data_IF_683110653821
#
_entry.id   IF_683110653821
#
_cell.length_a   1.000
_cell.length_b   1.000
_cell.length_c   1.000
_cell.angle_alpha   90.00
_cell.angle_beta   90.00
_cell.angle_gamma   90.00
#
_symmetry.space_group_name_H-M   'P 1'
#
loop_
_entity.id
_entity.type
_entity.pdbx_description
1 polymer ?
#
# COMPACT_ATOMS: atom_id res chain seq x y z
N UNK A 1 7.83 2.57 13.36
CA UNK A 1 7.19 3.05 12.35
C UNK A 1 7.84 3.07 11.55
N UNK A 2 7.47 2.18 10.67
CA UNK A 2 7.51 2.13 8.82
C UNK A 2 7.97 2.94 8.06
N UNK A 3 8.23 4.51 7.49
CA UNK A 3 7.57 5.74 6.90
C UNK A 3 7.59 5.19 5.31
N UNK A 4 6.60 4.20 4.86
CA UNK A 4 5.92 3.94 3.66
C UNK A 4 6.08 4.99 2.65
N UNK A 5 6.04 6.31 2.81
CA UNK A 5 5.66 7.28 1.94
C UNK A 5 6.86 8.34 0.88
N UNK A 6 8.09 7.21 0.91
CA UNK A 6 8.99 8.05 -0.20
C UNK A 6 9.19 7.16 -1.66
N UNK A 7 9.37 7.75 -2.58
CA UNK A 7 9.28 7.12 -3.91
C UNK A 7 10.28 6.21 -3.69
N UNK A 8 11.69 5.93 -3.07
CA UNK A 8 12.38 4.82 -2.87
C UNK A 8 11.63 4.57 -1.38
N UNK A 9 10.98 3.54 -1.26
CA UNK A 9 10.23 3.16 -0.20
C UNK A 9 11.64 2.95 0.91
N UNK A 10 11.56 3.95 1.75
CA UNK A 10 12.66 3.94 3.01
C UNK A 10 11.86 2.89 4.06
N UNK A 11 12.65 1.88 3.98
CA UNK A 11 12.42 1.39 5.59
C UNK A 11 13.24 1.94 6.22
N UNK A 12 13.53 2.92 7.41
CA UNK A 12 13.78 3.06 8.62
C UNK A 12 13.44 1.73 9.94
N UNK A 13 15.37 1.03 9.67
CA UNK A 13 14.96 0.37 10.97
C UNK A 13 15.63 0.56 11.86
N UNK A 14 15.03 1.15 13.06
CA UNK A 14 15.56 1.35 13.83
C UNK A 14 16.38 0.74 15.02
N UNK A 15 17.50 0.34 14.65
CA UNK A 15 18.31 -1.45 15.64
C UNK A 15 18.74 -0.78 17.18
N UNK A 16 18.27 -1.13 18.41
CA UNK A 16 18.58 -1.07 20.08
C UNK A 16 19.76 -1.58 19.85
N UNK A 17 20.65 -0.77 19.56
CA UNK A 17 22.39 -1.03 19.69
C UNK A 17 23.04 -0.17 18.92
N UNK A 18 22.48 0.56 17.99
CA UNK A 18 23.28 0.37 16.39
C UNK A 18 23.42 2.07 16.03
N UNK A 19 22.21 2.71 16.48
CA UNK A 19 22.16 4.16 15.82
C UNK A 19 20.83 3.58 14.61
N UNK A 20 20.24 4.46 14.29
CA UNK A 20 19.43 4.94 12.94
C UNK A 20 19.73 4.67 11.64
N UNK A 21 19.43 3.20 10.92
CA UNK A 21 19.74 3.02 9.61
C UNK A 21 18.42 2.63 8.59
N UNK A 22 18.77 3.63 7.57
CA UNK A 22 17.99 3.58 6.71
C UNK A 22 18.27 2.64 5.19
N UNK A 23 17.01 1.89 4.82
CA UNK A 23 17.38 1.04 3.77
C UNK A 23 16.63 1.12 2.57
N UNK A 24 16.72 1.30 0.98
CA UNK A 24 16.00 0.72 0.20
C UNK A 24 15.68 -0.48 0.18
N UNK A 25 14.03 -0.27 0.21
CA UNK A 25 12.91 -1.39 0.23
C UNK A 25 13.07 -2.44 -1.62
N UNK A 26 13.17 -1.46 -2.54
CA UNK A 26 14.36 -2.09 -3.48
C UNK A 26 14.79 -3.36 -3.37
N UNK A 27 15.69 -3.53 -2.45
CA UNK A 27 16.78 -4.79 -2.60
C UNK A 27 16.55 -5.07 -1.01
N UNK A 28 16.28 -4.54 -0.03
CA UNK A 28 16.45 -4.85 1.17
C UNK A 28 17.75 -4.48 1.99
N UNK A 29 19.01 -4.57 1.32
CA UNK A 29 20.59 -5.21 1.21
C UNK A 29 21.35 -3.97 0.96
N UNK A 30 20.83 -2.85 0.45
CA UNK A 30 21.89 -1.71 0.43
C UNK A 30 21.11 -0.37 1.16
N UNK A 31 22.12 -0.28 2.16
CA UNK A 31 22.11 1.29 2.85
C UNK A 31 22.02 2.48 1.62
N UNK A 32 20.90 2.98 2.13
CA UNK A 32 20.98 4.61 1.35
C UNK A 32 22.28 5.63 1.45
N UNK A 33 22.84 5.98 0.73
CA UNK A 33 23.55 7.24 0.77
C UNK A 33 23.22 8.38 1.79
N UNK A 34 23.60 9.29 2.33
CA UNK A 34 23.16 10.35 2.52
C UNK A 34 22.61 11.14 1.33
N UNK A 35 23.30 11.09 0.12
CA UNK A 35 22.62 11.60 -1.18
C UNK A 35 21.60 11.12 -1.27
N UNK A 36 21.24 10.06 -1.41
CA UNK A 36 20.04 9.13 -1.50
C UNK A 36 18.77 9.61 -0.68
N UNK A 37 19.17 9.59 0.77
CA UNK A 37 18.41 10.14 1.65
C UNK A 37 18.18 11.79 1.88
N UNK A 38 18.79 12.31 1.50
CA UNK A 38 18.77 14.24 1.01
C UNK A 38 17.99 14.11 -0.19
N UNK A 39 17.92 13.76 -1.34
CA UNK A 39 16.69 13.30 -2.24
C UNK A 39 15.66 13.08 -1.81
N UNK A 40 15.77 12.40 -1.67
CA UNK A 40 14.16 11.38 -1.16
C UNK A 40 13.59 11.79 0.54
N UNK A 41 14.51 12.56 1.39
CA UNK A 41 14.07 14.07 2.07
C UNK A 41 13.51 15.01 1.86
N UNK A 42 14.08 15.80 0.42
CA UNK A 42 14.04 17.15 0.32
C UNK A 42 12.53 17.61 -0.49
N UNK A 43 12.82 18.21 -1.55
CA UNK A 43 10.78 18.73 -2.23
C UNK A 43 10.55 17.79 -2.65
N UNK A 44 11.28 16.92 -3.11
CA UNK A 44 10.86 15.68 -3.82
C UNK A 44 10.26 14.78 -3.19
N UNK A 45 10.64 14.63 -1.49
CA UNK A 45 10.47 13.67 -0.33
C UNK A 45 8.62 14.95 -0.06
N UNK A 46 8.68 15.73 0.30
CA UNK A 46 6.95 15.98 0.63
C UNK A 46 6.09 16.32 -0.60
N UNK A 47 6.80 16.71 -1.73
CA UNK A 47 5.65 15.67 -3.43
C UNK A 47 5.02 14.80 -2.95
N UNK A 48 6.04 13.77 -2.55
CA UNK A 48 5.57 12.36 -2.19
C UNK A 48 4.39 12.51 -1.41
N UNK A 49 5.02 12.80 -0.16
CA UNK A 49 3.53 12.98 0.63
C UNK A 49 2.43 13.25 0.38
N UNK A 50 2.33 14.87 -0.03
CA UNK A 50 1.01 15.08 -0.99
C UNK A 50 0.45 14.07 -2.18
N UNK A 51 1.25 13.68 -2.76
CA UNK A 51 1.20 12.48 -4.10
C UNK A 51 0.60 11.48 -3.50
N UNK A 52 0.97 11.29 -2.54
CA UNK A 52 0.49 9.86 -1.77
C UNK A 52 -0.84 9.69 -0.85
N UNK A 53 -1.00 10.84 -0.31
CA UNK A 53 -2.02 11.09 0.37
C UNK A 53 -3.01 11.80 0.26
N UNK A 54 -3.38 12.09 -1.13
CA UNK A 54 -4.46 12.70 -1.99
C UNK A 54 -5.03 11.46 -3.04
N UNK A 55 -6.83 12.13 -3.15
CA UNK A 55 -7.38 10.94 -4.43
C UNK A 55 -8.35 9.55 -3.83
N UNK A 56 -8.76 9.19 -5.13
CA UNK A 56 -9.29 7.69 -4.75
C UNK A 56 -8.48 6.82 -4.75
N UNK A 57 -7.14 6.91 -5.41
CA UNK A 57 -6.09 5.55 -5.22
C UNK A 57 -5.58 5.64 -4.37
N UNK A 58 -5.56 6.33 -3.38
CA UNK A 58 -4.75 6.47 -2.06
C UNK A 58 -5.97 5.89 -1.23
N UNK A 59 -7.09 6.27 -1.24
CA UNK A 59 -7.83 5.66 -0.24
C UNK A 59 -8.09 4.20 -0.01
N UNK A 60 -8.46 3.64 -1.91
CA UNK A 60 -8.26 2.71 -2.17
C UNK A 60 -7.34 1.91 -1.20
N UNK A 61 -6.15 1.76 -2.05
CA UNK A 61 -4.77 1.58 -1.21
C UNK A 61 -4.67 1.12 0.00
N UNK A 62 -5.02 2.40 1.21
CA UNK A 62 -5.67 2.06 2.49
C UNK A 62 -6.21 1.08 2.81
N UNK A 63 -7.54 1.08 1.93
CA UNK A 63 -8.39 0.05 2.52
C UNK A 63 -8.16 -1.46 2.27
N UNK A 64 -7.29 -1.54 1.07
CA UNK A 64 -6.97 -2.79 0.71
C UNK A 64 -5.70 -3.37 1.40
N UNK A 65 -4.85 -1.77 2.03
CA UNK A 65 -3.93 -2.56 3.31
C UNK A 65 -4.92 -3.16 4.43
N UNK A 66 -6.10 -2.34 5.24
CA UNK A 66 -6.62 -2.38 6.17
C UNK A 66 -7.28 -4.02 6.15
N UNK A 67 -8.03 -4.51 4.38
CA UNK A 67 -8.11 -5.81 4.47
C UNK A 67 -7.67 -6.98 4.68
N UNK A 68 -6.41 -6.77 3.91
CA UNK A 68 -5.17 -7.72 4.55
C UNK A 68 -4.58 -7.68 5.40
N UNK A 69 -4.78 -6.80 6.51
CA UNK A 69 -3.95 -7.11 7.75
C UNK A 69 -4.63 -7.69 8.61
N UNK A 70 -6.01 -8.23 8.23
CA UNK A 70 -7.42 -8.92 8.82
C UNK A 70 -7.01 -10.35 8.16
N UNK A 71 -6.38 -10.76 7.18
CA UNK A 71 -6.27 -11.89 6.44
C UNK A 71 -5.32 -12.82 7.16
N UNK A 72 -4.79 -14.12 7.17
CA UNK A 72 -3.97 -14.56 6.90
C UNK A 72 -3.09 -14.64 6.11
N UNK A 73 -1.82 -15.14 5.82
CA UNK A 73 -1.22 -15.16 4.54
C UNK A 73 -0.93 -16.30 3.93
N UNK A 74 -1.23 -17.44 4.55
CA UNK A 74 -1.66 -18.77 4.43
C UNK A 74 -2.43 -19.48 3.87
N UNK A 75 -3.43 -18.88 4.33
CA UNK A 75 -4.67 -19.72 4.73
C UNK A 75 -5.86 -19.50 3.80
N UNK A 76 -6.53 -20.18 3.12
CA UNK A 76 -7.86 -19.78 2.64
C UNK A 76 -8.96 -19.37 3.31
N UNK A 77 -9.46 -17.96 3.13
CA UNK A 77 -10.11 -17.39 4.06
C UNK A 77 -11.95 -18.05 3.85
N UNK A 78 -12.10 -18.44 4.76
CA UNK A 78 -13.59 -19.83 5.00
C UNK A 78 -14.71 -18.21 4.68
N UNK A 79 -15.48 -18.47 3.87
CA UNK A 79 -16.62 -17.61 2.93
C UNK A 79 -17.56 -17.01 3.53
N UNK A 80 -17.68 -17.53 5.27
CA UNK A 80 -18.46 -16.62 6.20
C UNK A 80 -17.22 -15.49 6.83
N UNK A 81 -16.13 -15.63 6.94
CA UNK A 81 -15.18 -14.52 7.34
C UNK A 81 -14.82 -13.90 5.90
N UNK A 82 -15.07 -14.11 4.82
CA UNK A 82 -14.62 -13.06 3.66
C UNK A 82 -15.67 -12.03 3.96
N UNK A 83 -17.06 -12.28 4.07
CA UNK A 83 -18.30 -11.95 4.08
C UNK A 83 -18.47 -10.62 5.32
N UNK A 84 -17.64 -11.01 6.01
CA UNK A 84 -17.40 -9.97 7.41
C UNK A 84 -16.06 -9.15 7.17
N UNK A 85 -15.32 -9.79 6.39
CA UNK A 85 -13.88 -9.14 6.34
C UNK A 85 -14.09 -6.87 6.20
N UNK A 86 -15.07 -6.86 5.50
CA UNK A 86 -15.02 -5.58 5.41
C UNK A 86 -15.53 -4.92 6.49
N UNK A 87 -16.39 -5.51 7.41
CA UNK A 87 -17.00 -4.55 8.42
C UNK A 87 -15.87 -4.64 9.68
N UNK A 88 -15.10 -5.90 9.59
CA UNK A 88 -14.31 -6.18 10.37
C UNK A 88 -12.81 -4.93 10.28
N UNK A 89 -12.18 -5.18 8.95
CA UNK A 89 -11.24 -4.61 8.67
C UNK A 89 -11.42 -2.51 8.63
N UNK A 90 -12.36 -2.17 8.07
CA UNK A 90 -12.66 -0.93 7.42
C UNK A 90 -13.59 -0.39 8.46
N UNK A 91 -14.57 -0.66 8.86
CA UNK A 91 -15.22 -0.09 9.93
C UNK A 91 -15.74 1.56 9.52
N UNK A 92 -16.88 2.35 10.17
CA UNK A 92 -17.23 3.55 10.28
C UNK A 92 -15.93 4.06 9.98
N UNK A 93 -15.23 4.48 10.78
CA UNK A 93 -13.90 5.56 10.41
C UNK A 93 -13.07 5.79 9.82
N UNK A 94 -12.83 4.30 9.00
CA UNK A 94 -12.14 4.57 7.98
C UNK A 94 -12.72 4.90 6.75
N UNK A 95 -14.09 4.77 6.66
CA UNK A 95 -14.68 4.65 5.24
C UNK A 95 -15.14 6.23 5.53
N UNK A 96 -15.44 7.06 6.60
CA UNK A 96 -15.15 8.47 6.35
C UNK A 96 -14.25 9.09 6.32
N UNK A 97 -12.54 8.42 6.62
CA UNK A 97 -11.44 8.90 6.22
C UNK A 97 -11.18 8.85 4.64
N UNK A 98 -12.11 8.20 3.49
CA UNK A 98 -11.31 7.72 2.48
C UNK A 98 -12.45 8.67 1.38
N UNK A 99 -11.84 9.18 0.27
CA UNK A 99 -13.31 9.38 -0.73
C UNK A 99 -14.03 8.30 -1.40
N UNK A 100 -15.21 8.59 -1.23
CA UNK A 100 -16.63 7.88 -1.64
C UNK A 100 -16.34 6.61 -2.88
N UNK A 101 -15.59 7.16 -3.85
CA UNK A 101 -15.03 6.55 -5.19
C UNK A 101 -13.97 5.24 -4.62
N UNK A 102 -12.99 5.84 -3.71
CA UNK A 102 -12.26 4.60 -3.18
C UNK A 102 -13.24 3.62 -2.48
N UNK A 103 -14.31 3.49 -1.94
CA UNK A 103 -15.28 3.02 -1.43
C UNK A 103 -15.78 2.16 -2.04
N UNK A 104 -15.98 2.25 -3.35
CA UNK A 104 -16.39 1.36 -4.17
C UNK A 104 -15.61 0.84 -5.00
N UNK A 105 -15.14 1.22 -5.47
CA UNK A 105 -13.82 0.81 -6.14
C UNK A 105 -12.59 -0.33 -5.62
N UNK A 106 -12.96 -0.26 -3.81
CA UNK A 106 -12.29 -1.28 -3.44
C UNK A 106 -13.36 -2.92 -2.92
N UNK A 107 -14.26 -2.01 -3.14
CA UNK A 107 -15.89 -3.33 -2.95
C UNK A 107 -15.25 -4.11 -4.48
N UNK A 108 -15.35 -3.75 -5.27
CA UNK A 108 -15.40 -4.29 -6.54
C UNK A 108 -13.92 -5.05 -6.86
N UNK A 109 -13.00 -4.59 -6.25
CA UNK A 109 -11.69 -5.20 -6.04
C UNK A 109 -11.93 -6.16 -5.60
N UNK A 110 -12.51 -6.54 -3.97
CA UNK A 110 -12.65 -7.42 -2.49
C UNK A 110 -13.70 -8.45 -3.49
N UNK A 111 -14.74 -8.21 -3.94
CA UNK A 111 -15.41 -9.14 -4.90
C UNK A 111 -15.13 -9.59 -6.44
N UNK A 112 -14.13 -9.24 -7.22
CA UNK A 112 -13.53 -9.65 -8.37
C UNK A 112 -12.62 -10.99 -7.01
N UNK A 113 -12.20 -10.14 -6.25
CA UNK A 113 -11.29 -11.19 -5.69
C UNK A 113 -11.58 -12.77 -5.29
N UNK A 114 -12.95 -12.48 -4.02
CA UNK A 114 -13.93 -13.75 -3.90
C UNK A 114 -13.90 -14.55 -5.30
N UNK A 115 -14.64 -13.83 -6.57
CA UNK A 115 -15.26 -14.28 -7.58
C UNK A 115 -13.79 -15.31 -8.24
N UNK A 116 -12.35 -14.89 -8.20
CA UNK A 116 -11.49 -15.58 -8.10
C UNK A 116 -11.68 -16.68 -7.64
N UNK A 117 -11.57 -16.59 -6.40
CA UNK A 117 -11.28 -17.79 -5.43
C UNK A 117 -12.11 -18.92 -5.64
N UNK A 118 -13.40 -18.57 -6.21
CA UNK A 118 -14.83 -19.41 -6.67
C UNK A 118 -14.50 -20.14 -7.92
N UNK A 119 -13.88 -19.34 -8.41
CA UNK A 119 -13.76 -20.05 -9.84
C UNK A 119 -12.19 -20.65 -9.84
N UNK A 120 -11.35 -20.66 -8.94
CA UNK A 120 -10.27 -21.42 -8.53
C UNK A 120 -9.00 -20.76 -9.75
N UNK A 121 -9.07 -19.19 -9.72
CA UNK A 121 -8.50 -18.51 -10.40
C UNK A 121 -7.17 -17.93 -9.70
N UNK A 122 -7.88 -17.84 -8.16
CA UNK A 122 -6.56 -17.11 -7.19
C UNK A 122 -6.87 -18.43 -5.87
N UNK A 123 -5.52 -18.73 -5.13
CA UNK A 123 -5.47 -19.09 -4.22
C UNK A 123 -5.79 -18.90 -2.92
N UNK A 124 -6.12 -17.74 -2.74
CA UNK A 124 -6.49 -17.44 -1.12
C UNK A 124 -6.91 -15.55 -1.90
N UNK A 125 -7.23 -15.00 -0.43
CA UNK A 125 -8.18 -14.05 -0.58
C UNK A 125 -7.15 -12.50 -0.50
N UNK A 126 -5.98 -12.88 0.48
CA UNK A 126 -4.87 -12.05 0.58
C UNK A 126 -4.09 -12.03 -0.57
N UNK A 127 -3.55 -12.59 -1.43
CA UNK A 127 -2.63 -12.91 -1.92
C UNK A 127 -3.21 -12.41 -3.42
N UNK A 128 -4.90 -12.43 -3.59
CA UNK A 128 -5.40 -11.79 -4.47
C UNK A 128 -5.38 -10.23 -4.37
N UNK A 129 -5.17 -9.73 -3.32
CA UNK A 129 -5.58 -8.33 -2.85
C UNK A 129 -4.11 -7.68 -2.67
N UNK A 130 -2.85 -8.17 -2.48
CA UNK A 130 -1.70 -8.29 -2.44
C UNK A 130 -1.21 -7.64 -3.67
N UNK A 131 -1.64 -9.08 -4.46
CA UNK A 131 -1.84 -8.52 -6.32
C UNK A 131 -1.95 -7.20 -7.03
N UNK A 132 -3.51 -7.18 -6.38
CA UNK A 132 -4.47 -5.94 -6.78
C UNK A 132 -3.64 -4.45 -6.13
N UNK A 133 -3.16 -4.76 -5.02
CA UNK A 133 -2.46 -3.61 -4.41
C UNK A 133 -1.58 -3.15 -4.47
N UNK A 134 -0.25 -3.81 -5.64
CA UNK A 134 0.76 -4.02 -5.91
C UNK A 134 0.67 -3.10 -7.57
N UNK A 135 -0.41 -3.40 -8.08
CA UNK A 135 -1.05 -2.77 -9.24
C UNK A 135 -1.15 -1.43 -8.87
N UNK A 136 -1.67 -0.97 -8.09
CA UNK A 136 -2.09 0.87 -7.80
C UNK A 136 -0.81 1.37 -7.15
N UNK A 137 -0.21 0.63 -6.25
CA UNK A 137 0.95 1.09 -5.89
C UNK A 137 2.10 1.91 -7.19
N UNK A 138 2.59 0.47 -8.03
CA UNK A 138 3.24 0.59 -8.93
C UNK A 138 3.01 1.89 -9.93
N UNK A 139 1.44 1.95 -10.09
CA UNK A 139 1.23 3.05 -11.37
C UNK A 139 1.33 3.96 -10.21
N UNK A 140 0.99 4.52 -9.14
CA UNK A 140 1.30 5.79 -8.38
C UNK A 140 2.81 5.39 -8.24
N UNK A 141 3.85 5.54 -8.25
CA UNK A 141 5.08 5.31 -8.42
C UNK A 141 5.55 6.11 -9.89
N UNK A 142 4.94 5.41 -10.93
CA UNK A 142 5.30 5.72 -12.29
C UNK A 142 4.37 6.95 -12.64
N UNK A 143 3.13 7.45 -12.04
CA UNK A 143 2.79 8.39 -11.81
C UNK A 143 3.36 9.95 -11.49
N UNK A 144 4.40 9.23 -10.01
CA UNK A 144 5.10 10.20 -9.09
C UNK A 144 6.15 10.75 -10.25
N UNK A 145 7.01 9.49 -10.49
CA UNK A 145 8.17 9.65 -11.69
C UNK A 145 7.94 10.83 -12.66
N UNK A 146 6.70 10.32 -13.22
CA UNK A 146 6.45 11.50 -14.26
C UNK A 146 6.32 12.89 -13.71
N UNK A 147 5.84 13.18 -12.78
CA UNK A 147 5.36 14.10 -12.36
C UNK A 147 7.00 14.98 -11.55
N UNK A 148 7.67 14.68 -11.39
CA UNK A 148 9.18 14.57 -10.85
C UNK A 148 9.86 15.57 -12.08
N UNK A 149 9.70 14.30 -13.42
CA UNK A 149 10.30 14.50 -14.43
C UNK A 149 10.20 15.93 -15.23
N UNK A 150 9.09 16.17 -14.98
CA UNK A 150 8.38 17.71 -15.08
C UNK A 150 8.77 18.72 -15.02
N UNK A 151 9.27 18.73 -14.03
CA UNK A 151 9.50 19.88 -12.68
C UNK A 151 10.85 20.27 -12.87
N UNK A 152 12.00 20.04 -14.17
CA UNK A 152 13.03 19.86 -14.26
C UNK A 152 13.08 20.05 -15.90
#
# INVERSE_FOLDING_TARGET
>A
EILEHSPIAISIIRDSGAGERVYSNQNYRDMLTPAEIAQASGPAGELSEVFFEDGPLWGKARLMTALMSRLPVLQRASAPASRRLWQDAVGPTLERAVPAGAISDTRAVLDGCRTAIENGTAYNLRSCLERRHGTIMRRRNEELWKAQQAIW
#
